data_IF_846598546513
#
_entry.id   IF_846598546513
#
_cell.length_a   1.000
_cell.length_b   1.000
_cell.length_c   1.000
_cell.angle_alpha   90.00
_cell.angle_beta   90.00
_cell.angle_gamma   90.00
#
_symmetry.space_group_name_H-M   'P 1'
#
loop_
_entity.id
_entity.type
_entity.pdbx_description
1 polymer ?
#
# COMPACT_ATOMS: atom_id res chain seq x y z
N UNK A 1 -7.00 11.08 -2.72
CA UNK A 1 -7.05 9.84 -3.47
C UNK A 1 -5.58 10.35 -4.43
N UNK A 2 -5.86 11.39 -5.46
CA UNK A 2 -5.02 11.58 -6.19
C UNK A 2 -3.32 11.83 -5.59
N UNK A 3 -3.07 12.05 -4.67
CA UNK A 3 -1.10 12.44 -4.16
C UNK A 3 -0.56 11.22 -4.19
N UNK A 4 -1.00 10.15 -4.42
CA UNK A 4 -0.63 8.75 -4.36
C UNK A 4 -0.34 8.62 -5.86
N UNK A 5 -1.18 8.66 -6.70
CA UNK A 5 -1.16 7.85 -7.77
C UNK A 5 -1.03 9.05 -8.96
N UNK A 6 -0.71 9.92 -8.65
CA UNK A 6 -0.14 11.32 -9.31
C UNK A 6 1.42 11.55 -9.71
N UNK A 7 2.05 10.99 -8.70
CA UNK A 7 3.34 11.10 -8.05
C UNK A 7 4.37 10.34 -9.21
N UNK A 8 5.01 10.88 -9.66
CA UNK A 8 5.53 10.57 -11.24
C UNK A 8 7.63 10.08 -11.07
N UNK A 9 8.11 9.63 -11.27
CA UNK A 9 9.45 8.75 -11.31
C UNK A 9 9.70 8.69 -9.94
N UNK A 10 10.72 9.00 -8.93
CA UNK A 10 11.59 8.81 -7.47
C UNK A 10 10.32 9.27 -6.81
N UNK A 11 9.73 10.02 -6.84
CA UNK A 11 8.34 10.55 -6.05
C UNK A 11 7.27 9.47 -5.83
N UNK A 12 7.43 8.62 -6.07
CA UNK A 12 6.59 7.15 -6.31
C UNK A 12 7.51 6.77 -5.34
N UNK A 13 5.58 5.89 -4.08
CA UNK A 13 5.88 4.94 -3.26
C UNK A 13 6.33 3.60 -3.46
N UNK A 14 7.36 3.40 -3.39
CA UNK A 14 8.16 2.08 -3.50
C UNK A 14 7.33 0.72 -3.09
N UNK A 15 6.46 0.66 -2.13
CA UNK A 15 5.78 -0.07 -1.69
C UNK A 15 4.39 -0.59 -2.43
N UNK A 16 3.99 0.41 -2.83
CA UNK A 16 2.13 0.66 -3.54
C UNK A 16 2.90 0.10 -4.97
N UNK A 17 4.00 1.27 -5.45
CA UNK A 17 4.74 0.43 -6.95
C UNK A 17 4.87 -1.15 -7.27
N UNK A 18 5.63 -1.62 -6.18
CA UNK A 18 5.77 -3.11 -6.14
C UNK A 18 4.26 -4.07 -5.97
N UNK A 19 4.13 -4.27 -5.47
CA UNK A 19 2.28 -4.48 -5.08
C UNK A 19 1.59 -4.31 -6.77
N UNK A 20 1.59 -3.05 -7.39
CA UNK A 20 0.79 -3.39 -8.44
C UNK A 20 1.30 -3.50 -9.85
N UNK A 21 2.81 -3.49 -9.40
CA UNK A 21 3.81 -4.40 -10.96
C UNK A 21 3.29 -5.79 -10.18
N UNK A 22 3.24 -6.36 -9.21
CA UNK A 22 2.87 -7.99 -9.35
C UNK A 22 2.20 -8.16 -9.59
N UNK A 23 0.96 -7.34 -9.49
CA UNK A 23 -0.68 -7.37 -9.92
C UNK A 23 -0.75 -7.55 -11.37
N UNK A 24 -0.20 -6.29 -12.06
CA UNK A 24 0.13 -5.96 -13.55
C UNK A 24 0.80 -7.25 -14.24
N UNK A 25 2.01 -7.80 -13.75
CA UNK A 25 2.34 -8.88 -14.20
C UNK A 25 1.82 -10.07 -14.78
N UNK A 26 1.29 -10.48 -13.28
CA UNK A 26 0.32 -11.34 -13.19
C UNK A 26 -0.78 -11.79 -15.01
N UNK A 27 -1.51 -10.12 -14.59
CA UNK A 27 -2.45 -9.78 -15.65
C UNK A 27 -2.21 -10.18 -17.03
N UNK A 28 -0.66 -9.80 -17.09
CA UNK A 28 -0.40 -9.64 -18.67
C UNK A 28 0.29 -11.03 -18.95
N UNK A 29 0.62 -12.33 -18.02
CA UNK A 29 0.64 -13.85 -17.85
C UNK A 29 0.08 -13.83 -18.19
N UNK A 30 -1.43 -13.94 -17.69
CA UNK A 30 -2.91 -14.35 -17.91
C UNK A 30 -3.51 -14.51 -19.34
N UNK A 31 -3.46 -13.20 -19.95
CA UNK A 31 -3.20 -12.92 -21.14
C UNK A 31 -2.42 -13.76 -22.01
N UNK A 32 -1.62 -13.83 -21.59
CA UNK A 32 -0.17 -14.58 -23.40
C UNK A 32 -0.38 -16.07 -22.90
N UNK A 33 -0.08 -16.14 -21.78
CA UNK A 33 0.57 -17.94 -21.60
C UNK A 33 0.16 -18.37 -20.30
N UNK A 34 -1.36 -18.61 -19.97
CA UNK A 34 -1.62 -18.71 -18.75
C UNK A 34 -1.06 -20.04 -18.30
N UNK A 35 -0.65 -21.13 -18.83
CA UNK A 35 -0.55 -22.30 -19.02
C UNK A 35 1.35 -22.49 -18.26
N UNK A 36 2.11 -21.18 -18.69
CA UNK A 36 3.64 -20.72 -17.71
C UNK A 36 4.07 -20.04 -17.15
N UNK A 37 2.41 -19.99 -16.37
CA UNK A 37 2.43 -18.85 -15.02
C UNK A 37 3.27 -19.99 -14.03
N UNK A 38 4.18 -19.29 -13.45
CA UNK A 38 4.86 -19.82 -12.26
C UNK A 38 4.50 -19.36 -10.94
N UNK A 39 4.50 -20.63 -10.16
CA UNK A 39 3.58 -20.74 -8.74
C UNK A 39 4.22 -19.22 -8.14
N UNK A 40 5.33 -18.96 -7.95
CA UNK A 40 6.01 -18.18 -7.39
C UNK A 40 5.05 -16.52 -8.12
N UNK A 41 4.81 -16.25 -9.32
CA UNK A 41 4.00 -15.48 -9.39
C UNK A 41 2.66 -15.26 -8.98
N UNK A 42 2.10 -16.34 -9.01
CA UNK A 42 0.95 -16.95 -8.48
C UNK A 42 0.89 -16.24 -6.95
N UNK A 43 1.55 -16.84 -6.18
CA UNK A 43 2.20 -16.42 -4.56
C UNK A 43 2.08 -14.84 -4.37
N UNK A 44 2.65 -14.26 -5.22
CA UNK A 44 3.08 -12.90 -5.45
C UNK A 44 1.90 -12.29 -5.31
N UNK A 45 0.88 -12.39 -6.93
CA UNK A 45 0.05 -11.68 -6.61
C UNK A 45 -0.97 -11.99 -5.75
N UNK A 46 -1.02 -13.23 -4.79
CA UNK A 46 -2.11 -13.22 -3.92
C UNK A 46 -2.22 -12.20 -2.62
N UNK A 47 -0.43 -12.53 -2.19
CA UNK A 47 -0.03 -11.84 -1.16
C UNK A 47 -0.09 -10.15 -1.47
N UNK A 48 0.21 -9.49 -2.84
CA UNK A 48 -0.26 -8.30 -3.05
C UNK A 48 -2.16 -7.84 -2.93
N UNK A 49 -2.75 -9.08 -3.67
CA UNK A 49 -3.99 -8.83 -3.22
C UNK A 49 -4.40 -8.69 -1.76
N UNK A 50 -4.36 -9.79 -0.99
CA UNK A 50 -4.61 -9.79 0.91
C UNK A 50 -3.65 -7.89 1.44
N UNK A 51 -2.53 -7.69 1.13
CA UNK A 51 -2.12 -6.41 1.13
C UNK A 51 -3.04 -5.64 1.31
N UNK A 52 -3.67 -5.42 -0.32
CA UNK A 52 -4.31 -4.16 -0.50
C UNK A 52 -5.93 -4.61 0.30
N UNK A 53 -5.87 -5.66 0.48
CA UNK A 53 -7.23 -5.79 1.39
C UNK A 53 -7.01 -5.58 2.89
N UNK A 54 -5.65 -5.69 3.89
CA UNK A 54 -5.18 -5.25 4.76
C UNK A 54 -5.33 -3.88 4.94
N UNK A 55 -4.31 -2.38 3.67
CA UNK A 55 -4.85 -1.59 3.87
C UNK A 55 -5.74 -1.29 3.58
N UNK A 56 -7.37 -1.60 2.89
CA UNK A 56 -8.30 -0.94 2.80
C UNK A 56 -8.96 -1.07 4.23
N UNK A 57 -9.01 -2.50 5.25
CA UNK A 57 -9.75 -2.44 6.19
C UNK A 57 -8.74 -1.97 7.36
N UNK A 58 -7.78 -0.99 7.14
CA UNK A 58 -6.76 -0.07 7.83
C UNK A 58 -6.47 -0.88 8.92
N UNK A 59 -5.67 -2.30 8.67
CA UNK A 59 -4.82 -3.27 9.38
C UNK A 59 -3.67 -2.71 9.14
N UNK A 60 -3.03 -2.42 7.87
CA UNK A 60 -1.87 -1.92 7.04
C UNK A 60 -1.87 -0.58 6.96
N UNK A 61 -1.18 0.01 7.63
CA UNK A 61 -0.42 1.66 7.66
C UNK A 61 0.47 1.13 6.43
N UNK A 62 0.12 2.78 5.60
CA UNK A 62 1.21 2.85 4.59
C UNK A 62 2.15 3.98 5.24
N UNK A 63 3.35 3.60 5.18
CA UNK A 63 4.21 5.16 5.16
C UNK A 63 4.09 5.93 4.31
N UNK A 64 3.76 7.17 4.59
CA UNK A 64 3.84 8.57 3.40
C UNK A 64 2.47 8.35 2.71
N UNK A 65 1.60 7.91 3.04
CA UNK A 65 0.11 7.60 2.41
C UNK A 65 -0.53 8.80 3.09
N UNK A 66 -1.64 9.62 2.20
CA UNK A 66 -2.19 10.73 2.94
C UNK A 66 -3.56 10.35 4.26
N UNK A 67 -3.48 10.86 5.04
CA UNK A 67 -4.26 9.95 5.52
C UNK A 67 -5.45 10.49 6.28
N UNK A 68 -6.93 9.79 5.59
CA UNK A 68 -8.08 9.92 6.53
C UNK A 68 -8.22 10.86 7.45
N UNK A 69 -9.05 11.66 7.59
CA UNK A 69 -10.05 12.35 8.45
C UNK A 69 -9.76 11.32 10.09
N UNK A 70 -9.23 11.96 10.95
CA UNK A 70 -9.47 11.43 11.99
C UNK A 70 -10.64 10.71 12.67
N UNK A 71 -12.29 11.40 12.48
CA UNK A 71 -13.38 10.59 12.80
C UNK A 71 -13.57 9.33 11.89
N UNK A 72 -12.75 9.39 10.90
CA UNK A 72 -12.84 7.77 10.29
C UNK A 72 -11.69 6.61 10.70
N UNK A 73 -11.19 7.21 11.15
CA UNK A 73 -9.81 6.25 11.72
C UNK A 73 -10.50 6.03 12.75
N UNK A 74 -10.62 6.56 13.92
CA UNK A 74 -10.77 6.10 14.72
C UNK A 74 -11.50 4.90 15.48
N UNK A 75 -12.62 4.24 14.20
CA UNK A 75 -13.39 2.91 14.45
C UNK A 75 -12.84 1.47 14.37
N UNK A 76 -11.19 1.75 13.78
CA UNK A 76 -10.74 0.63 13.22
C UNK A 76 -9.33 -0.08 13.19
N UNK A 77 -8.14 1.36 13.72
CA UNK A 77 -6.93 1.40 13.71
C UNK A 77 -6.69 0.50 15.42
N UNK A 78 -6.60 -0.93 15.41
CA UNK A 78 -6.18 -1.60 16.37
C UNK A 78 -4.81 -1.42 17.47
N UNK A 79 -4.28 -0.47 16.87
CA UNK A 79 -3.07 -0.42 17.44
C UNK A 79 -2.46 1.67 16.61
N UNK A 80 -2.15 2.27 17.49
CA UNK A 80 -2.01 3.55 17.17
C UNK A 80 -1.25 4.54 17.89
N UNK A 81 0.37 4.62 16.82
CA UNK A 81 1.62 4.74 17.45
C UNK A 81 1.96 6.15 17.01
N UNK A 82 1.96 7.27 17.70
CA UNK A 82 2.10 8.65 17.39
C UNK A 82 3.32 9.23 18.21
N UNK A 83 4.23 9.92 17.49
CA UNK A 83 5.56 10.39 18.74
C UNK A 83 4.71 11.93 18.73
N UNK A 84 5.36 12.30 20.09
CA UNK A 84 4.51 13.94 20.45
C UNK A 84 5.57 14.38 19.42
N UNK A 85 5.11 15.67 19.24
CA UNK A 85 5.81 16.44 18.41
C UNK A 85 6.87 17.37 19.81
N UNK A 86 8.24 17.29 18.84
CA UNK A 86 8.89 18.11 19.20
C UNK A 86 8.69 18.95 20.42
N UNK A 87 9.04 19.43 21.50
CA UNK A 87 8.96 20.18 22.28
C UNK A 87 9.79 21.27 22.13
N UNK A 88 9.67 22.29 21.39
CA UNK A 88 10.21 23.56 21.33
C UNK A 88 10.14 24.06 22.60
N UNK A 89 11.53 24.27 23.62
CA UNK A 89 11.86 25.13 24.52
C UNK A 89 11.95 26.64 23.95
N UNK A 90 11.34 27.92 23.85
CA UNK A 90 11.77 29.01 24.38
C UNK A 90 12.68 29.81 25.09
N UNK A 91 13.62 29.83 25.10
CA UNK A 91 13.76 30.43 26.19
C UNK A 91 13.84 31.69 26.23
#
# INVERSE_FOLDING_TARGET
>A
CNKIFAATGDNRNQLVLMMVIDMTVYHIFCIHNPQKLSQVRKDRYERAVEWMKAVADEDISIEGAPLLPEEQRAGRSDFRIQSNRKRTNHW
#
